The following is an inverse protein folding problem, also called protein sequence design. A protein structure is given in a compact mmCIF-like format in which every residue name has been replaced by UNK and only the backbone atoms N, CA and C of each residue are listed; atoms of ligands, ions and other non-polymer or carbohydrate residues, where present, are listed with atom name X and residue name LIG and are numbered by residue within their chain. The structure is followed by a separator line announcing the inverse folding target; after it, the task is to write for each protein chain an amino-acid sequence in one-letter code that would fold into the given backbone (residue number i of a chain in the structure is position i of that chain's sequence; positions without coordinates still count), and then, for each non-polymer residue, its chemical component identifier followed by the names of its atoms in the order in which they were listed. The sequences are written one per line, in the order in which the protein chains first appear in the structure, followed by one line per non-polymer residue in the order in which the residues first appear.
data_IF_831770087110
#
_entry.id   IF_831770087110
#
_cell.length_a   1.000
_cell.length_b   1.000
_cell.length_c   1.000
_cell.angle_alpha   90.00
_cell.angle_beta   90.00
_cell.angle_gamma   90.00
#
_symmetry.space_group_name_H-M   'P 1'
#
loop_
_entity.id
_entity.type
_entity.pdbx_description
1 polymer ?
#
# COMPACT_ATOMS: atom_id res chain seq x y z
N UNK A 1 26.44 13.93 3.30
CA UNK A 1 26.92 14.47 4.51
C UNK A 1 26.46 13.59 5.66
N UNK A 2 24.92 13.64 6.45
CA UNK A 2 24.56 13.31 6.94
C UNK A 2 24.10 11.83 7.06
N UNK A 3 23.75 11.37 6.36
CA UNK A 3 22.58 10.45 5.97
C UNK A 3 24.10 9.32 5.39
N UNK A 4 25.56 9.83 5.16
CA UNK A 4 26.04 8.75 4.99
C UNK A 4 27.44 8.62 6.22
N UNK A 5 26.84 9.70 7.03
CA UNK A 5 27.33 9.08 8.65
C UNK A 5 26.59 8.28 9.34
N UNK A 6 25.34 8.75 9.71
CA UNK A 6 24.33 8.19 10.77
C UNK A 6 23.11 7.86 10.29
N UNK A 7 22.94 7.86 8.49
CA UNK A 7 21.81 7.41 7.94
C UNK A 7 20.63 8.37 7.97
N UNK A 8 19.31 7.37 7.92
CA UNK A 8 18.09 8.87 7.54
C UNK A 8 17.57 8.97 9.06
N UNK A 9 16.83 9.26 10.03
CA UNK A 9 16.78 10.67 11.49
C UNK A 9 15.00 10.19 10.75
N UNK A 10 14.88 9.23 11.76
CA UNK A 10 13.08 9.26 12.03
C UNK A 10 12.20 10.34 12.10
N UNK A 11 10.71 10.46 11.87
CA UNK A 11 10.30 11.33 11.87
C UNK A 11 9.88 11.24 14.04
N UNK A 12 9.64 10.24 14.28
CA UNK A 12 9.60 10.34 15.51
C UNK A 12 10.36 9.46 16.42
N UNK A 13 10.46 9.78 17.63
CA UNK A 13 11.52 8.56 18.60
C UNK A 13 10.55 8.16 19.91
N UNK A 14 10.30 7.47 20.12
CA UNK A 14 10.11 6.93 21.29
C UNK A 14 10.68 7.09 22.22
N UNK A 15 10.20 7.54 23.54
CA UNK A 15 11.36 7.16 24.37
C UNK A 15 10.42 6.69 26.07
N UNK A 16 11.24 5.80 27.14
CA UNK A 16 10.57 5.94 28.02
C UNK A 16 10.19 6.91 28.84
N UNK A 17 9.20 6.94 29.28
CA UNK A 17 9.00 8.69 30.41
C UNK A 17 10.45 9.16 30.91
N UNK A 18 10.81 8.00 32.13
CA UNK A 18 12.40 8.24 32.64
C UNK A 18 13.25 8.84 32.19
N UNK A 19 13.52 8.62 30.44
CA UNK A 19 14.65 8.65 29.51
C UNK A 19 13.99 9.71 29.02
N UNK A 20 12.94 10.28 28.78
CA UNK A 20 12.58 11.52 28.00
C UNK A 20 13.39 12.97 28.64
N UNK A 21 14.18 13.97 28.19
CA UNK A 21 15.08 15.00 28.36
C UNK A 21 14.08 16.49 27.99
N UNK A 22 13.46 16.60 29.12
CA UNK A 22 12.45 17.84 28.49
C UNK A 22 13.20 18.91 28.23
N UNK A 23 14.31 19.05 28.67
CA UNK A 23 15.44 20.54 28.72
C UNK A 23 15.53 20.76 27.16
N UNK A 24 15.67 19.45 26.37
CA UNK A 24 15.91 18.84 24.72
C UNK A 24 14.61 19.89 24.00
N UNK A 25 13.87 19.56 24.82
CA UNK A 25 11.90 19.84 24.09
C UNK A 25 11.48 18.81 22.97
N UNK A 26 10.64 19.08 22.88
CA UNK A 26 9.77 17.79 21.66
C UNK A 26 10.36 17.68 20.73
N UNK A 27 11.19 19.01 19.79
CA UNK A 27 11.52 19.17 18.32
C UNK A 27 13.52 18.94 18.67
N UNK A 28 13.78 18.02 17.98
CA UNK A 28 15.19 18.06 18.35
C UNK A 28 16.15 18.09 16.82
N UNK A 29 14.97 18.36 15.98
CA UNK A 29 15.65 18.01 14.16
C UNK A 29 17.02 18.80 13.84
N UNK A 30 17.22 20.19 14.83
CA UNK A 30 18.00 21.12 14.54
C UNK A 30 19.29 20.89 15.72
N UNK A 31 19.15 19.66 16.15
CA UNK A 31 20.16 19.65 17.06
C UNK A 31 21.56 18.56 15.64
N UNK A 32 22.35 18.92 16.19
CA UNK A 32 23.45 18.08 15.53
C UNK A 32 23.35 16.28 16.58
N UNK A 33 23.95 15.21 15.00
CA UNK A 33 24.05 14.20 15.77
C UNK A 33 25.13 13.56 16.71
N UNK A 34 26.26 14.44 17.07
CA UNK A 34 26.93 15.06 17.98
C UNK A 34 26.14 15.25 19.56
N UNK A 35 25.54 16.73 19.15
CA UNK A 35 25.36 17.10 20.43
C UNK A 35 24.18 15.82 21.13
N UNK A 36 23.64 14.72 20.46
CA UNK A 36 22.13 14.19 20.88
C UNK A 36 22.36 12.45 20.58
N UNK A 37 23.48 12.77 20.15
CA UNK A 37 23.91 11.03 19.80
C UNK A 37 23.61 9.87 21.11
N UNK A 38 24.03 10.07 22.29
CA UNK A 38 24.01 9.41 23.72
C UNK A 38 22.51 9.80 23.96
N UNK A 39 21.47 10.42 23.65
CA UNK A 39 19.95 10.67 23.70
C UNK A 39 19.62 9.86 23.18
N UNK A 40 19.67 9.58 21.68
CA UNK A 40 18.96 9.13 20.22
C UNK A 40 19.40 8.11 20.97
N UNK A 41 19.93 7.36 21.40
CA UNK A 41 20.72 5.58 21.69
C UNK A 41 19.47 5.08 23.03
N UNK A 42 19.14 5.96 23.41
CA UNK A 42 17.83 5.97 24.58
C UNK A 42 16.65 5.76 24.31
N UNK A 43 16.39 5.79 23.15
CA UNK A 43 15.08 6.02 22.41
C UNK A 43 14.53 3.95 22.02
N UNK A 44 13.25 4.01 22.50
CA UNK A 44 12.79 2.66 22.59
C UNK A 44 12.62 1.89 20.75
N UNK A 45 12.45 3.42 19.96
CA UNK A 45 11.98 2.87 19.09
C UNK A 45 12.08 4.35 17.73
N UNK A 46 12.58 4.41 17.14
CA UNK A 46 12.36 5.40 16.11
C UNK A 46 11.45 5.06 14.83
N UNK A 47 10.62 6.25 14.67
CA UNK A 47 9.25 5.68 13.44
C UNK A 47 8.97 6.44 12.49
N UNK A 48 8.95 6.15 11.63
CA UNK A 48 8.84 6.87 9.95
C UNK A 48 7.42 6.66 9.74
N UNK A 49 6.40 8.11 9.87
CA UNK A 49 5.19 8.57 9.89
C UNK A 49 5.04 8.45 7.92
N UNK A 50 3.97 8.19 7.92
CA UNK A 50 3.12 8.15 6.00
C UNK A 50 1.88 8.66 6.59
N UNK A 51 1.27 9.32 5.64
CA UNK A 51 -0.23 9.55 5.61
C UNK A 51 -1.08 9.03 4.74
N UNK A 52 -1.94 9.00 4.56
CA UNK A 52 -3.30 8.63 3.28
C UNK A 52 -4.45 8.97 3.03
N UNK A 53 -4.81 9.80 2.34
CA UNK A 53 -6.25 10.91 2.47
C UNK A 53 -7.00 9.70 2.04
N UNK A 54 -7.60 8.58 3.12
CA UNK A 54 -8.19 7.32 2.28
C UNK A 54 -9.19 6.96 3.41
N UNK A 55 -10.23 6.65 3.63
CA UNK A 55 -10.72 5.99 4.28
C UNK A 55 -10.87 4.93 4.17
N UNK A 56 -10.24 3.93 5.37
CA UNK A 56 -9.37 2.68 4.36
C UNK A 56 -10.85 1.61 4.75
N UNK A 57 -11.79 1.48 5.72
CA UNK A 57 -12.85 0.83 5.19
C UNK A 57 -13.62 1.22 4.29
N UNK A 58 -13.97 2.30 3.93
CA UNK A 58 -14.67 2.42 2.56
C UNK A 58 -14.54 2.41 1.19
N UNK A 59 -12.74 2.24 1.65
CA UNK A 59 -12.18 1.91 0.18
C UNK A 59 -12.41 0.31 -0.24
N UNK A 60 -12.14 -0.54 1.26
CA UNK A 60 -12.46 -1.98 1.20
C UNK A 60 -13.98 -2.26 0.80
N UNK A 61 -14.71 -1.62 0.92
CA UNK A 61 -16.01 -1.79 0.71
C UNK A 61 -16.28 -1.27 -0.70
N UNK A 62 -15.99 -0.51 -1.05
CA UNK A 62 -15.92 -0.02 -2.44
C UNK A 62 -15.12 -1.26 -3.66
N UNK A 63 -14.38 -1.12 -3.14
CA UNK A 63 -13.03 -2.10 -3.74
C UNK A 63 -13.81 -3.52 -3.93
N UNK A 64 -14.46 -4.21 -2.85
CA UNK A 64 -15.45 -5.25 -2.90
C UNK A 64 -16.40 -5.29 -3.53
N UNK A 65 -17.43 -4.18 -3.38
CA UNK A 65 -18.33 -3.77 -4.49
C UNK A 65 -18.34 -4.20 -5.81
N UNK A 66 -16.79 -3.48 -6.44
CA UNK A 66 -16.13 -3.46 -7.57
C UNK A 66 -16.15 -4.97 -7.98
N UNK A 67 -15.50 -5.52 -7.40
CA UNK A 67 -14.64 -6.92 -7.74
C UNK A 67 -16.29 -7.47 -7.81
N UNK A 68 -16.88 -7.76 -7.00
CA UNK A 68 -18.41 -8.44 -7.08
C UNK A 68 -19.24 -8.34 -8.32
N UNK A 69 -19.58 -6.98 -8.53
CA UNK A 69 -20.20 -6.60 -9.91
C UNK A 69 -19.37 -6.96 -10.63
N UNK A 70 -18.34 -7.05 -11.21
CA UNK A 70 -17.50 -7.72 -12.17
C UNK A 70 -17.32 -9.09 -12.61
N UNK A 71 -17.31 -9.74 -10.92
CA UNK A 71 -17.46 -11.70 -10.97
C UNK A 71 -18.55 -11.79 -11.51
N UNK A 72 -19.85 -11.00 -10.94
CA UNK A 72 -21.21 -11.51 -11.37
C UNK A 72 -21.56 -11.39 -13.18
N UNK A 73 -20.80 -9.76 -13.58
CA UNK A 73 -20.98 -9.77 -15.13
C UNK A 73 -19.84 -11.12 -15.92
N UNK A 74 -19.27 -11.24 -15.36
CA UNK A 74 -17.84 -11.79 -16.21
C UNK A 74 -18.55 -13.41 -16.29
N UNK A 75 -19.56 -14.13 -15.38
CA UNK A 75 -20.28 -14.94 -14.98
C UNK A 75 -21.44 -15.20 -15.74
N UNK A 76 -22.17 -14.15 -16.12
CA UNK A 76 -23.38 -14.13 -17.14
C UNK A 76 -22.64 -13.92 -18.69
N UNK A 77 -21.54 -13.26 -18.57
CA UNK A 77 -20.39 -13.57 -20.17
C UNK A 77 -20.49 -14.60 -20.40
N UNK A 78 -19.78 -15.33 -19.58
CA UNK A 78 -19.58 -16.87 -20.01
C UNK A 78 -20.57 -17.55 -20.45
N UNK A 79 -21.41 -17.70 -19.56
CA UNK A 79 -22.60 -18.71 -20.08
C UNK A 79 -23.21 -17.86 -21.46
N UNK A 80 -23.36 -16.36 -21.59
CA UNK A 80 -23.69 -16.09 -22.97
C UNK A 80 -23.13 -16.86 -23.89
N UNK A 81 -21.59 -16.82 -23.70
CA UNK A 81 -20.90 -16.98 -24.68
C UNK A 81 -21.04 -18.51 -24.76
N UNK A 82 -21.06 -19.40 -23.68
CA UNK A 82 -21.36 -20.84 -23.84
C UNK A 82 -22.34 -21.76 -24.60
N UNK A 83 -23.54 -20.59 -24.41
CA UNK A 83 -25.03 -20.46 -24.86
C UNK A 83 -24.87 -20.60 -25.98
N UNK A 84 -24.80 -19.13 -26.32
CA UNK A 84 -25.08 -18.69 -27.49
C UNK A 84 -23.88 -18.93 -28.77
N UNK A 85 -22.75 -19.44 -28.45
CA UNK A 85 -21.52 -19.35 -29.61
C UNK A 85 -20.55 -19.91 -29.32
N UNK A 86 -21.35 -21.39 -28.79
CA UNK A 86 -20.19 -22.54 -28.39
C UNK A 86 -19.56 -23.13 -29.82
N UNK A 87 -20.77 -23.54 -31.04
CA UNK A 87 -20.35 -24.10 -32.44
C UNK A 87 -19.28 -22.75 -32.88
N UNK A 88 -19.08 -21.29 -32.65
CA UNK A 88 -18.05 -21.25 -32.98
C UNK A 88 -16.58 -21.18 -32.42
N UNK A 89 -16.75 -21.13 -31.24
CA UNK A 89 -15.47 -21.29 -30.08
C UNK A 89 -14.94 -22.53 -31.07
N UNK A 90 -15.85 -23.88 -31.15
CA UNK A 90 -15.22 -24.81 -31.47
C UNK A 90 -14.51 -25.33 -32.70
N UNK A 91 -15.25 -24.30 -33.75
CA UNK A 91 -14.07 -23.74 -34.77
C UNK A 91 -12.92 -23.38 -34.80
N UNK A 92 -12.77 -22.05 -34.28
CA UNK A 92 -11.72 -20.94 -34.01
C UNK A 92 -10.74 -20.99 -32.68
N UNK A 93 -11.50 -21.56 -31.56
CA UNK A 93 -10.58 -21.81 -30.70
C UNK A 93 -11.36 -22.52 -29.63
N UNK A 94 -11.17 -24.01 -29.68
CA UNK A 94 -11.56 -25.09 -28.49
C UNK A 94 -11.25 -24.96 -27.49
N UNK A 95 -9.68 -24.55 -26.84
CA UNK A 95 -9.32 -24.74 -26.01
C UNK A 95 -9.89 -23.62 -24.88
N UNK A 96 -10.87 -21.80 -25.20
CA UNK A 96 -11.49 -21.38 -24.90
C UNK A 96 -12.69 -22.04 -23.82
N UNK A 97 -12.95 -22.79 -24.57
CA UNK A 97 -14.70 -23.51 -23.93
C UNK A 97 -14.40 -24.08 -22.90
N UNK A 98 -12.71 -25.01 -22.64
CA UNK A 98 -12.47 -25.31 -21.74
C UNK A 98 -11.91 -24.09 -20.11
N UNK A 99 -11.48 -23.37 -20.57
CA UNK A 99 -11.21 -22.30 -20.52
C UNK A 99 -12.51 -21.77 -19.28
N UNK A 100 -13.33 -21.05 -20.06
CA UNK A 100 -14.97 -20.98 -19.79
C UNK A 100 -15.43 -21.71 -18.83
N UNK A 101 -15.65 -22.89 -18.87
CA UNK A 101 -16.10 -23.64 -18.24
C UNK A 101 -15.41 -23.72 -16.87
N UNK A 102 -14.08 -23.71 -16.71
CA UNK A 102 -13.29 -23.45 -14.99
C UNK A 102 -13.64 -22.42 -14.70
N UNK A 103 -14.10 -21.00 -15.63
CA UNK A 103 -14.41 -19.68 -14.79
C UNK A 103 -15.83 -20.02 -13.89
N UNK A 104 -15.54 -19.84 -12.21
CA UNK A 104 -16.51 -19.17 -11.71
C UNK A 104 -16.25 -18.28 -10.56
N UNK A 105 -16.90 -18.19 -9.39
CA UNK A 105 -16.70 -17.09 -8.56
C UNK A 105 -14.92 -17.09 -7.28
N UNK A 106 -14.60 -18.61 -7.54
CA UNK A 106 -13.31 -18.78 -6.98
C UNK A 106 -11.85 -19.05 -8.05
N UNK A 107 -12.35 -19.41 -9.30
CA UNK A 107 -11.29 -19.08 -10.33
C UNK A 107 -11.06 -17.83 -11.06
N UNK A 108 -12.19 -17.06 -10.85
CA UNK A 108 -11.95 -15.65 -11.77
C UNK A 108 -11.03 -14.99 -11.38
N UNK A 109 -10.06 -15.32 -10.45
CA UNK A 109 -8.94 -14.82 -10.11
C UNK A 109 -7.43 -14.66 -10.79
N UNK A 110 -7.57 -16.13 -11.09
CA UNK A 110 -6.67 -16.85 -11.97
C UNK A 110 -6.61 -17.20 -13.83
N UNK A 111 -8.26 -17.25 -14.11
CA UNK A 111 -8.08 -17.03 -14.85
C UNK A 111 -7.81 -16.11 -16.03
N UNK A 112 -7.22 -16.38 -17.03
CA UNK A 112 -6.25 -15.81 -18.26
C UNK A 112 -6.61 -16.00 -19.57
N UNK A 113 -6.51 -14.90 -20.38
CA UNK A 113 -7.10 -15.76 -22.02
C UNK A 113 -6.45 -14.52 -22.75
N UNK A 114 -5.88 -15.16 -24.52
CA UNK A 114 -6.14 -13.90 -25.33
C UNK A 114 -7.05 -13.52 -25.92
N UNK A 115 -7.48 -12.23 -26.01
CA UNK A 115 -8.37 -11.74 -26.76
C UNK A 115 -8.29 -11.82 -28.09
N UNK A 116 -9.74 -12.13 -28.65
CA UNK A 116 -9.84 -12.41 -29.80
C UNK A 116 -9.99 -11.41 -30.55
N UNK A 117 -9.89 -11.18 -32.47
CA UNK A 117 -10.05 -9.87 -32.59
C UNK A 117 -10.57 -10.56 -34.12
N UNK A 118 -11.85 -11.08 -34.12
CA UNK A 118 -12.18 -11.73 -35.06
C UNK A 118 -13.41 -10.64 -35.41
N UNK A 119 -13.67 -10.75 -37.03
CA UNK A 119 -14.63 -9.62 -37.51
C UNK A 119 -15.41 -10.11 -39.05
N UNK A 120 -15.25 -11.32 -39.29
CA UNK A 120 -15.72 -11.84 -40.05
C UNK A 120 -16.99 -11.87 -40.73
N UNK A 121 -18.08 -12.14 -39.78
CA UNK A 121 -19.64 -12.31 -39.50
C UNK A 121 -19.88 -11.31 -38.24
N UNK A 122 -21.16 -10.54 -38.55
CA UNK A 122 -21.69 -10.33 -37.44
C UNK A 122 -21.32 -10.45 -36.29
N UNK A 123 -22.05 -12.59 -35.96
CA UNK A 123 -22.11 -12.78 -35.07
C UNK A 123 -21.03 -13.36 -34.30
N UNK A 124 -19.73 -13.39 -35.42
CA UNK A 124 -17.85 -13.38 -34.80
C UNK A 124 -17.84 -12.24 -34.53
N UNK A 125 -18.25 -11.23 -34.54
CA UNK A 125 -17.97 -9.33 -33.86
C UNK A 125 -19.02 -9.78 -32.24
N UNK A 126 -20.14 -10.01 -32.78
CA UNK A 126 -21.02 -9.90 -30.89
C UNK A 126 -19.88 -11.30 -30.11
N UNK A 127 -19.31 -12.12 -30.68
CA UNK A 127 -18.77 -12.96 -29.91
C UNK A 127 -17.49 -12.19 -29.29
N UNK A 128 -16.85 -11.44 -30.03
CA UNK A 128 -15.72 -10.99 -30.31
C UNK A 128 -15.60 -9.80 -28.69
N UNK A 129 -16.76 -9.01 -28.53
CA UNK A 129 -16.77 -7.96 -28.03
C UNK A 129 -17.44 -8.97 -26.38
N UNK A 130 -18.40 -9.57 -26.49
CA UNK A 130 -18.56 -10.47 -25.43
C UNK A 130 -17.37 -11.12 -24.33
N UNK A 131 -16.26 -11.35 -25.57
CA UNK A 131 -14.92 -11.96 -24.89
C UNK A 131 -14.27 -11.00 -24.57
N UNK A 132 -14.19 -9.68 -25.33
CA UNK A 132 -13.47 -8.82 -24.70
C UNK A 132 -14.05 -7.82 -23.26
N UNK A 133 -15.44 -7.99 -23.11
CA UNK A 133 -15.81 -7.16 -21.78
C UNK A 133 -15.22 -8.49 -20.74
N UNK A 134 -15.64 -9.60 -20.91
CA UNK A 134 -15.34 -10.43 -19.41
C UNK A 134 -13.96 -10.53 -19.68
N UNK A 135 -13.03 -10.43 -20.58
CA UNK A 135 -11.83 -10.13 -20.19
C UNK A 135 -11.40 -9.08 -19.48
N UNK A 136 -12.37 -7.54 -20.21
CA UNK A 136 -11.64 -6.35 -18.98
C UNK A 136 -12.23 -6.34 -17.47
N UNK A 137 -13.75 -7.26 -17.25
CA UNK A 137 -14.08 -7.66 -16.00
C UNK A 137 -13.20 -8.48 -14.90
N UNK A 138 -12.22 -9.36 -16.09
CA UNK A 138 -11.63 -10.29 -15.23
C UNK A 138 -9.81 -9.32 -14.80
N UNK A 139 -9.51 -8.40 -15.61
CA UNK A 139 -8.65 -7.29 -15.52
C UNK A 139 -8.92 -6.31 -14.29
N UNK A 140 -10.10 -5.99 -13.90
CA UNK A 140 -10.70 -5.67 -12.94
C UNK A 140 -10.62 -6.10 -11.68
N UNK A 141 -11.33 -7.33 -11.75
CA UNK A 141 -11.08 -8.68 -10.39
C UNK A 141 -9.47 -8.67 -10.23
N UNK A 142 -8.76 -8.93 -11.03
CA UNK A 142 -7.78 -9.36 -10.53
C UNK A 142 -6.44 -8.16 -10.46
N UNK A 143 -7.06 -6.99 -10.49
CA UNK A 143 -6.37 -5.78 -9.50
C UNK A 143 -6.31 -5.68 -9.00
N UNK A 144 -4.97 -5.30 -7.79
CA UNK A 144 -4.73 -5.19 -6.60
C UNK A 144 -5.46 -4.20 -5.86
N UNK A 145 -6.53 -4.50 -5.01
CA UNK A 145 -6.83 -2.91 -5.12
C UNK A 145 -7.11 -3.28 -3.34
N UNK A 146 -5.93 -3.00 -2.38
CA UNK A 146 -5.40 -2.31 -0.89
C UNK A 146 -4.94 -1.32 -1.18
N UNK A 147 -4.97 -1.10 0.28
CA UNK A 147 -4.81 0.35 0.48
C UNK A 147 -3.06 -0.18 1.45
N UNK A 148 -1.77 0.50 0.91
CA UNK A 148 -0.30 -0.29 1.82
C UNK A 148 0.10 0.49 2.14
N UNK A 149 1.09 -0.07 3.38
CA UNK A 149 2.44 1.29 3.72
C UNK A 149 3.27 0.54 2.92
N UNK A 150 3.61 1.90 2.69
CA UNK A 150 4.96 2.30 1.40
C UNK A 150 6.36 2.63 1.79
N UNK A 151 7.34 2.08 2.20
CA UNK A 151 8.30 2.10 2.26
C UNK A 151 9.15 2.39 0.97
N UNK A 152 10.20 2.98 0.90
CA UNK A 152 10.63 3.03 0.04
C UNK A 152 12.24 2.33 -0.12
N UNK A 153 12.29 1.42 -1.19
CA UNK A 153 13.54 0.60 -1.41
C UNK A 153 14.98 1.88 -1.10
N UNK A 154 14.58 2.96 -1.54
CA UNK A 154 15.45 3.81 -1.43
C UNK A 154 16.07 4.17 -0.08
N UNK A 155 15.39 4.02 0.52
CA UNK A 155 15.45 4.47 2.33
C UNK A 155 15.79 3.49 3.47
N UNK A 156 15.69 2.04 2.85
CA UNK A 156 16.13 1.02 3.59
C UNK A 156 17.51 0.62 3.89
N UNK A 157 18.58 1.53 3.48
CA UNK A 157 20.17 1.21 3.08
C UNK A 157 20.41 2.34 4.55
N UNK A 158 19.83 3.61 4.86
CA UNK A 158 19.98 4.54 4.83
C UNK A 158 19.38 4.65 6.49
N UNK A 159 18.12 3.54 6.81
CA UNK A 159 17.32 3.61 7.64
C UNK A 159 18.05 2.54 8.34
N UNK A 160 18.37 1.42 7.69
CA UNK A 160 19.45 0.12 8.70
C UNK A 160 20.44 1.48 9.10
N UNK A 161 21.55 2.14 8.12
CA UNK A 161 22.41 2.36 8.92
C UNK A 161 21.79 3.26 10.04
N UNK A 162 21.03 4.09 10.35
CA UNK A 162 20.37 4.60 11.34
C UNK A 162 20.49 3.58 12.56
N UNK A 163 20.17 2.70 12.05
CA UNK A 163 19.50 1.40 13.34
C UNK A 163 21.07 1.00 13.94
N UNK A 164 21.73 1.02 13.08
CA UNK A 164 23.18 0.11 13.57
C UNK A 164 23.97 0.80 14.30
N UNK A 165 23.48 2.41 13.99
CA UNK A 165 24.58 3.29 14.51
C UNK A 165 24.06 3.95 16.41
N UNK A 166 22.88 3.77 16.25
CA UNK A 166 22.13 3.98 17.36
C UNK A 166 21.60 2.72 18.24
N UNK A 167 21.71 1.84 17.30
CA UNK A 167 21.29 0.42 17.84
C UNK A 167 19.49 0.74 18.26
N UNK A 168 18.87 1.51 17.67
CA UNK A 168 17.26 1.81 17.55
C UNK A 168 16.37 1.15 17.18
N UNK A 169 15.83 0.07 17.05
CA UNK A 169 14.71 -0.33 16.02
C UNK A 169 13.71 0.28 15.47
N UNK A 170 13.63 0.33 14.21
CA UNK A 170 12.45 1.29 13.14
C UNK A 170 11.75 1.04 12.79
N UNK A 171 10.75 1.35 13.01
CA UNK A 171 9.47 1.43 12.84
C UNK A 171 8.93 2.36 11.77
N UNK A 172 7.52 1.95 10.51
CA UNK A 172 6.89 2.72 9.63
C UNK A 172 5.15 2.08 10.17
N UNK A 173 4.84 3.35 10.52
CA UNK A 173 3.46 3.59 10.75
C UNK A 173 3.15 4.73 9.26
N UNK A 174 1.68 3.73 9.12
CA UNK A 174 1.04 4.32 8.25
C UNK A 174 -0.25 4.84 8.42
N UNK A 175 -0.66 6.00 8.58
CA UNK A 175 -2.28 6.49 9.11
C UNK A 175 -3.19 6.72 8.15
N UNK A 176 -4.18 6.48 7.84
CA UNK A 176 -5.36 6.63 7.06
C UNK A 176 -6.38 7.54 8.00
N UNK A 177 -7.32 8.27 7.51
CA UNK A 177 -8.34 8.68 8.24
C UNK A 177 -9.22 8.41 9.11
N UNK A 178 -9.42 6.86 9.06
CA UNK A 178 -9.95 6.34 9.51
C UNK A 178 -9.26 5.22 10.72
N UNK A 179 -8.34 4.75 10.50
CA UNK A 179 -7.18 4.05 10.92
C UNK A 179 -5.71 3.94 11.18
N UNK A 180 -4.74 3.54 11.88
CA UNK A 180 -3.17 3.82 12.21
C UNK A 180 -2.76 2.00 10.96
N UNK A 181 -1.90 1.57 10.95
CA UNK A 181 -1.41 0.72 11.01
C UNK A 181 0.21 0.63 10.93
N UNK A 182 0.80 -0.29 11.29
CA UNK A 182 2.45 0.16 11.91
C UNK A 182 2.92 -1.57 11.20
N UNK A 183 4.10 -1.33 10.59
CA UNK A 183 4.91 -2.32 10.72
C UNK A 183 7.00 -2.50 10.81
N UNK A 184 7.30 -3.45 11.76
CA UNK A 184 8.88 -3.06 11.97
C UNK A 184 9.48 -3.03 10.87
N UNK A 185 10.33 -2.28 10.97
CA UNK A 185 11.64 -2.59 9.39
C UNK A 185 12.35 -3.77 9.14
N UNK A 186 12.54 -4.84 10.45
CA UNK A 186 12.95 -5.82 10.34
C UNK A 186 11.66 -6.98 9.66
N UNK A 187 10.75 -6.76 9.86
CA UNK A 187 9.94 -7.42 8.95
C UNK A 187 9.69 -7.11 7.38
N UNK A 188 9.88 -6.11 7.49
CA UNK A 188 9.76 -5.50 5.82
C UNK A 188 11.13 -5.78 5.14
N UNK A 189 12.33 -6.11 6.06
CA UNK A 189 13.31 -6.69 5.55
C UNK A 189 13.32 -8.51 5.49
N UNK A 190 12.38 -9.24 6.09
CA UNK A 190 12.08 -10.11 6.25
C UNK A 190 11.24 -10.78 4.62
N UNK A 191 10.33 -9.77 4.56
CA UNK A 191 9.58 -10.37 3.63
C UNK A 191 10.22 -9.52 1.86
N UNK A 192 10.66 -8.55 2.01
CA UNK A 192 11.50 -8.32 0.71
C UNK A 192 13.01 -9.18 0.41
N UNK A 193 13.43 -10.14 1.50
CA UNK A 193 14.38 -10.95 1.19
C UNK A 193 13.61 -12.51 0.69
N UNK A 194 12.99 -12.42 0.30
CA UNK A 194 12.02 -13.68 0.55
C UNK A 194 11.15 -13.53 -0.87
N UNK A 195 11.72 -13.90 -2.01
CA UNK A 195 10.75 -13.38 -3.97
C UNK A 195 9.59 -14.21 -3.84
N UNK A 196 9.51 -15.45 -2.86
CA UNK A 196 8.21 -16.35 -3.31
C UNK A 196 6.95 -15.42 -2.77
N UNK A 197 7.34 -14.74 -1.29
CA UNK A 197 6.43 -13.74 -0.89
C UNK A 197 6.02 -12.60 -1.81
N UNK A 198 6.51 -12.46 -2.37
CA UNK A 198 6.18 -11.07 -3.91
C UNK A 198 4.69 -11.59 -4.51
N UNK A 199 4.01 -10.29 -5.06
CA UNK A 199 2.67 -10.57 -5.48
C UNK A 199 1.81 -11.38 -4.26
N UNK A 200 2.25 -11.93 -3.20
CA UNK A 200 1.24 -11.95 -2.13
C UNK A 200 1.32 -10.97 -0.81
N UNK A 201 2.40 -11.52 -0.22
CA UNK A 201 2.95 -9.99 0.79
C UNK A 201 3.02 -8.71 0.54
N UNK A 202 3.75 -8.54 -0.59
CA UNK A 202 3.99 -7.17 -0.84
C UNK A 202 4.23 -7.72 -2.40
N UNK A 203 4.45 -5.85 -2.67
CA UNK A 203 4.71 -5.73 -4.38
C UNK A 203 5.70 -4.69 -4.35
N UNK A 204 6.73 -4.33 -5.94
CA UNK A 204 7.36 -3.59 -6.15
C UNK A 204 6.72 -2.57 -6.97
N UNK A 205 6.45 -1.50 -6.46
CA UNK A 205 6.29 -0.65 -7.56
C UNK A 205 7.27 0.63 -7.88
N UNK A 206 6.95 0.95 -9.25
CA UNK A 206 7.98 2.17 -9.97
C UNK A 206 7.47 3.18 -10.01
N UNK A 207 7.38 4.58 -9.17
CA UNK A 207 6.99 5.76 -9.61
C UNK A 207 7.87 6.48 -10.68
N UNK A 208 6.86 6.15 -11.80
CA UNK A 208 7.47 6.97 -13.11
C UNK A 208 7.23 8.85 -13.47
N UNK A 209 6.57 9.07 -12.69
CA UNK A 209 6.70 10.69 -12.49
C UNK A 209 7.45 10.83 -11.43
N UNK A 210 8.22 10.14 -10.31
CA UNK A 210 9.13 10.98 -9.04
C UNK A 210 10.27 10.25 -9.14
N UNK A 211 11.24 9.94 -10.48
CA UNK A 211 12.34 9.77 -11.16
C UNK A 211 12.50 8.12 -10.40
N UNK A 212 11.62 7.78 -10.94
CA UNK A 212 12.01 6.12 -11.05
C UNK A 212 11.95 5.66 -9.58
N UNK A 213 11.18 6.35 -8.33
CA UNK A 213 11.85 5.89 -6.82
C UNK A 213 10.60 4.61 -6.74
N UNK A 214 11.11 3.88 -6.33
CA UNK A 214 10.82 2.14 -5.99
C UNK A 214 10.06 1.70 -4.90
N UNK A 215 9.02 1.57 -4.35
CA UNK A 215 8.08 1.53 -3.41
C UNK A 215 7.90 0.48 -2.84
N UNK A 216 8.06 0.00 -2.60
CA UNK A 216 7.74 -1.39 -1.93
C UNK A 216 5.98 -1.36 -1.07
N UNK A 217 5.53 -1.98 -1.57
CA UNK A 217 3.93 -2.00 -1.43
C UNK A 217 3.29 -3.51 -0.30
N UNK A 218 3.28 -2.73 1.35
CA UNK A 218 2.56 -3.77 2.04
C UNK A 218 1.32 -3.57 2.08
N UNK A 219 0.49 -4.81 1.62
CA UNK A 219 -1.21 -4.43 2.33
C UNK A 219 -1.25 -4.15 3.67
N UNK A 220 -2.05 -3.07 3.90
CA UNK A 220 -2.04 -2.43 5.56
C UNK A 220 -2.62 -3.38 6.34
N UNK A 221 -3.69 -4.41 5.65
CA UNK A 221 -3.80 -5.49 6.99
C UNK A 221 -2.54 -6.27 7.30
N UNK A 222 -1.95 -6.72 6.66
CA UNK A 222 -0.75 -7.19 7.00
C UNK A 222 0.51 -6.50 7.94
N UNK A 223 0.02 -5.39 8.09
CA UNK A 223 0.47 -5.00 9.72
C UNK A 223 -0.03 -5.24 11.02
N UNK A 224 0.72 -4.55 11.83
CA UNK A 224 -0.40 -4.25 13.11
C UNK A 224 -1.19 -3.12 13.36
N UNK A 225 -2.69 -3.27 13.16
CA UNK A 225 -4.17 -2.15 13.57
C UNK A 225 -3.25 -1.53 14.85
N UNK A 226 -2.25 -0.27 14.51
CA UNK A 226 -2.43 0.50 16.20
C UNK A 226 -3.72 1.11 16.95
N UNK A 227 -4.36 1.58 15.88
CA UNK A 227 -5.66 2.32 15.71
C UNK A 227 -6.73 2.12 15.12
N UNK A 228 -8.22 2.00 15.59
CA UNK A 228 -9.24 1.47 14.75
C UNK A 228 -9.92 2.67 14.96
N UNK A 229 -9.80 4.08 15.48
CA UNK A 229 -10.23 5.45 15.27
C UNK A 229 -9.25 6.29 15.37
N UNK A 230 -9.62 7.32 14.00
CA UNK A 230 -8.96 8.66 13.80
C UNK A 230 -9.46 9.86 13.90
N UNK A 231 -9.56 10.38 14.85
CA UNK A 231 -10.79 11.72 14.71
C UNK A 231 -10.10 12.47 13.52
N UNK A 232 -11.16 13.37 12.98
CA UNK A 232 -11.21 14.20 11.28
C UNK A 232 -10.28 14.94 11.88
N UNK A 233 -9.07 14.99 11.38
CA UNK A 233 -8.00 16.70 11.43
C UNK A 233 -9.13 17.75 10.72
N UNK A 234 -8.87 19.08 10.96
CA UNK A 234 -9.16 20.39 10.78
C UNK A 234 -8.44 20.50 9.37
N UNK A 235 -8.67 21.12 8.28
CA UNK A 235 -7.83 21.32 7.02
C UNK A 235 -8.12 23.12 6.60
N UNK A 236 -7.45 23.43 6.11
CA UNK A 236 -7.25 24.66 5.56
C UNK A 236 -6.26 24.72 3.55
N UNK A 237 -7.07 24.94 3.17
CA UNK A 237 -5.90 25.58 1.62
C UNK A 237 -5.14 26.39 1.52
N UNK A 238 -4.08 26.04 1.75
CA UNK A 238 -2.87 26.50 1.47
C UNK A 238 -2.27 27.03 0.18
N UNK A 239 -1.73 28.24 -0.15
CA UNK A 239 -1.13 28.67 -1.55
C UNK A 239 0.06 28.97 -1.12
N UNK A 240 1.38 28.31 -1.83
CA UNK A 240 2.50 28.74 -1.43
C UNK A 240 3.01 28.78 -2.88
N UNK A 241 3.80 30.14 -3.27
CA UNK A 241 4.56 30.83 -4.34
C UNK A 241 6.08 29.71 -4.38
N UNK A 242 6.37 29.22 -5.62
CA UNK A 242 7.64 28.67 -5.76
C UNK A 242 8.33 29.20 -6.32
N UNK A 243 9.75 29.03 -6.72
CA UNK A 243 10.34 30.13 -7.45
C UNK A 243 9.73 30.12 -9.31
N UNK A 244 10.16 31.64 -9.68
CA UNK A 244 9.74 31.75 -11.11
C UNK A 244 8.50 32.01 -11.01
N UNK A 245 7.83 31.94 -9.97
CA UNK A 245 6.19 32.75 -9.85
C UNK A 245 4.91 31.85 -9.80
N UNK A 246 5.53 30.34 -9.89
CA UNK A 246 4.82 29.55 -9.74
C UNK A 246 3.97 28.70 -8.58
N UNK A 247 2.40 28.52 -8.72
CA UNK A 247 1.59 29.14 -7.38
C UNK A 247 1.51 27.47 -7.07
N UNK A 248 1.77 26.84 -6.02
CA UNK A 248 1.64 25.41 -5.32
C UNK A 248 0.39 25.45 -4.39
N UNK A 249 -0.71 25.05 -4.60
CA UNK A 249 -1.86 25.22 -3.76
C UNK A 249 -2.07 23.85 -3.13
N UNK A 250 -2.13 23.32 -1.51
CA UNK A 250 -2.30 21.84 -1.46
C UNK A 250 -2.97 21.93 0.21
N UNK A 251 -3.63 21.15 0.93
CA UNK A 251 -4.32 20.94 1.89
C UNK A 251 -3.40 20.59 2.84
N UNK A 252 -3.40 21.53 3.85
CA UNK A 252 -2.52 21.25 5.31
C UNK A 252 -3.65 21.06 6.37
N UNK A 253 -3.50 19.96 6.70
CA UNK A 253 -3.84 19.33 7.90
C UNK A 253 -3.65 19.70 9.41
N UNK A 254 -4.57 19.50 10.26
CA UNK A 254 -3.56 20.53 11.37
C UNK A 254 -4.61 19.78 12.65
N UNK A 255 -4.27 18.92 13.92
CA UNK A 255 -5.09 17.97 14.89
C UNK A 255 -5.01 16.95 14.39
N UNK A 256 -6.28 16.02 15.06
CA UNK A 256 -6.51 15.05 14.91
C UNK A 256 -5.84 14.14 15.79
N UNK A 257 -6.71 12.83 16.10
CA UNK A 257 -6.28 11.80 17.17
C UNK A 257 -6.35 10.90 17.28
N UNK A 258 -5.48 9.71 17.03
CA UNK A 258 -5.78 8.60 17.10
C UNK A 258 -5.68 7.70 18.52
N UNK A 259 -6.76 6.89 18.67
CA UNK A 259 -7.22 5.88 19.77
C UNK A 259 -6.43 4.71 19.47
N UNK A 260 -5.08 5.02 20.22
CA UNK A 260 -3.83 3.81 20.17
C UNK A 260 -5.03 2.14 20.91
N UNK A 261 -4.55 1.07 20.90
CA UNK A 261 -4.76 -0.27 20.79
C UNK A 261 -3.58 -0.03 21.90
N UNK A 262 -3.62 -0.63 23.37
CA UNK A 262 -2.09 -0.80 23.82
C UNK A 262 -1.95 -2.10 23.81
N UNK A 263 -2.55 -3.06 23.30
CA UNK A 263 -1.90 -4.10 23.29
C UNK A 263 -1.17 -4.66 22.31
N UNK A 264 -1.71 -4.03 20.75
CA UNK A 264 -0.87 -3.84 19.73
C UNK A 264 0.40 -2.91 19.77
N UNK A 265 -0.22 -2.03 20.33
CA UNK A 265 1.07 -1.05 20.21
C UNK A 265 2.36 -1.68 21.23
N UNK A 266 2.12 -2.40 22.85
CA UNK A 266 3.16 -3.20 23.52
C UNK A 266 3.49 -4.06 22.30
N UNK A 267 2.78 -4.93 21.82
CA UNK A 267 3.08 -6.04 20.94
C UNK A 267 3.92 -5.54 19.69
N UNK A 268 3.54 -4.48 18.96
CA UNK A 268 4.56 -3.71 17.73
C UNK A 268 5.80 -3.43 17.91
N UNK A 269 5.93 -2.51 19.23
CA UNK A 269 6.93 -2.46 19.73
C UNK A 269 8.05 -2.80 20.85
N UNK A 270 7.16 -4.21 21.50
CA UNK A 270 7.93 -4.87 21.90
C UNK A 270 8.24 -4.17 23.80
N UNK A 271 7.55 -3.31 24.25
CA UNK A 271 7.47 -2.74 25.10
C UNK A 271 6.35 -3.11 26.10
N UNK A 272 6.10 -3.00 27.24
CA UNK A 272 5.11 -2.50 28.44
C UNK A 272 4.84 -1.25 28.59
N UNK A 273 3.78 -0.86 28.73
CA UNK A 273 3.18 0.32 28.91
C UNK A 273 2.60 0.65 29.91
#
# INVERSE_FOLDING_TARGET
AELDTIGKRPDILLFKKVDFNKSLGYDISSKSSIEIGDYVAKAIAGIEVRSSAFLINKYTEEANRVIRKNTERAIELKNIVLDEYIDLLEQKRPELIAILQQLDETSVRSIDYRKPTWKASQRLQELTDNLSELKDCLKVIQKRNSLSITPKVEDLKVVHKWIMTYNVPHFYVQVFFDKVYGVSFQHILELVSNPDLEDDKYFIEQDTKNQNKTTIKIPSQDGTCLAEAVTEPNHQSVRKELNKGRLLFYVKFDGGEACLDANNFESLFGIKL
#
